data_IF_870789388314
#
_entry.id   IF_870789388314
#
_cell.length_a   1.000
_cell.length_b   1.000
_cell.length_c   1.000
_cell.angle_alpha   90.00
_cell.angle_beta   90.00
_cell.angle_gamma   90.00
#
_symmetry.space_group_name_H-M   'P 1'
#
loop_
_entity.id
_entity.type
_entity.pdbx_description
1 polymer ?
#
# COMPACT_ATOMS: atom_id res chain seq x y z
N UNK A 1 -38.76 -1.93 -21.40
CA UNK A 1 -38.05 -2.74 -20.75
C UNK A 1 -36.48 -1.98 -20.23
N UNK A 2 -36.42 -1.59 -19.22
CA UNK A 2 -34.68 -1.13 -18.80
C UNK A 2 -34.72 -2.18 -18.29
N UNK A 3 -33.05 -3.03 -18.32
CA UNK A 3 -32.24 -4.18 -17.60
C UNK A 3 -31.56 -2.94 -16.60
N UNK A 4 -31.98 -3.83 -15.73
CA UNK A 4 -31.12 -3.72 -14.04
C UNK A 4 -30.07 -4.15 -14.51
N UNK A 5 -29.38 -3.81 -15.16
CA UNK A 5 -27.47 -4.19 -15.30
C UNK A 5 -26.95 -3.84 -14.50
N UNK A 6 -26.37 -4.68 -13.69
CA UNK A 6 -25.46 -4.89 -12.83
C UNK A 6 -25.87 -3.82 -11.00
N UNK A 7 -26.13 -4.70 -10.28
CA UNK A 7 -25.84 -4.76 -8.32
C UNK A 7 -24.51 -4.87 -8.24
N UNK A 8 -23.42 -4.25 -8.74
CA UNK A 8 -22.34 -4.15 -8.31
C UNK A 8 -22.06 -4.70 -6.46
N UNK A 9 -22.05 -5.95 -6.28
CA UNK A 9 -21.92 -6.01 -4.47
C UNK A 9 -20.99 -5.20 -3.80
N UNK A 10 -20.36 -4.84 -4.56
CA UNK A 10 -18.99 -3.84 -3.37
C UNK A 10 -19.85 -2.55 -3.48
N UNK A 11 -19.97 -1.74 -2.47
CA UNK A 11 -20.29 -0.16 -2.77
C UNK A 11 -18.91 0.47 -3.00
N UNK A 12 -18.05 0.19 -3.48
CA UNK A 12 -16.68 0.30 -3.74
C UNK A 12 -16.79 0.77 -5.53
N UNK A 13 -16.17 2.28 -5.65
CA UNK A 13 -16.65 2.78 -6.97
C UNK A 13 -14.59 2.75 -7.22
N UNK A 14 -15.04 2.22 -8.57
CA UNK A 14 -13.52 1.96 -9.28
C UNK A 14 -12.49 3.77 -9.59
N UNK A 15 -11.43 3.98 -9.93
CA UNK A 15 -10.98 4.97 -10.29
C UNK A 15 -11.84 5.31 -11.77
N UNK A 16 -12.04 4.38 -12.78
CA UNK A 16 -12.55 4.98 -13.90
C UNK A 16 -14.06 5.26 -13.89
N UNK A 17 -14.83 5.06 -12.43
CA UNK A 17 -16.33 5.45 -12.16
C UNK A 17 -16.14 6.47 -11.54
N UNK A 18 -15.20 6.90 -10.70
CA UNK A 18 -15.01 8.06 -10.14
C UNK A 18 -14.56 9.17 -11.36
N UNK A 19 -13.60 9.08 -11.96
CA UNK A 19 -13.76 10.00 -13.26
C UNK A 19 -14.75 10.26 -14.21
N UNK A 20 -16.18 9.02 -14.84
CA UNK A 20 -17.03 9.52 -15.36
C UNK A 20 -17.80 10.51 -14.09
N UNK A 21 -17.95 10.38 -13.27
CA UNK A 21 -18.49 10.80 -12.29
C UNK A 21 -18.05 12.67 -11.99
N UNK A 22 -16.57 12.84 -12.10
CA UNK A 22 -15.79 14.06 -12.53
C UNK A 22 -16.50 14.52 -13.89
N UNK A 23 -16.42 14.09 -14.66
CA UNK A 23 -17.15 14.46 -16.49
C UNK A 23 -18.38 14.91 -16.37
N UNK A 24 -19.54 13.91 -15.69
CA UNK A 24 -20.65 14.65 -15.63
C UNK A 24 -20.57 15.67 -14.85
N UNK A 25 -20.23 16.02 -13.58
CA UNK A 25 -19.93 17.45 -13.53
C UNK A 25 -19.61 18.43 -13.86
N UNK A 26 -18.35 18.16 -14.60
CA UNK A 26 -17.86 19.15 -15.59
C UNK A 26 -18.95 19.48 -16.53
N UNK A 27 -19.67 18.49 -17.03
CA UNK A 27 -20.65 18.69 -18.13
C UNK A 27 -21.57 19.58 -17.66
N UNK A 28 -22.24 20.24 -16.63
CA UNK A 28 -23.24 20.73 -16.01
C UNK A 28 -24.36 19.75 -15.15
N UNK A 29 -23.80 18.80 -14.86
CA UNK A 29 -25.06 17.41 -13.99
C UNK A 29 -24.92 17.76 -12.95
N UNK A 30 -25.87 17.85 -12.02
CA UNK A 30 -26.36 17.97 -10.59
C UNK A 30 -26.23 16.90 -10.19
N UNK A 31 -25.39 17.33 -8.67
CA UNK A 31 -25.36 15.84 -8.02
C UNK A 31 -25.83 14.96 -7.96
N UNK A 32 -27.53 15.10 -7.32
CA UNK A 32 -28.49 14.56 -7.55
C UNK A 32 -28.59 12.96 -8.54
N UNK A 33 -28.94 13.81 -9.64
CA UNK A 33 -28.74 12.89 -11.21
C UNK A 33 -27.32 11.77 -10.77
N UNK A 34 -26.13 12.67 -10.90
CA UNK A 34 -24.94 12.06 -11.03
C UNK A 34 -25.05 10.77 -9.40
N UNK A 35 -25.09 11.01 -8.18
CA UNK A 35 -25.86 10.13 -7.19
C UNK A 35 -26.75 8.65 -7.81
N UNK A 36 -27.70 9.28 -8.33
CA UNK A 36 -28.96 8.34 -8.49
C UNK A 36 -28.19 7.39 -9.78
N UNK A 37 -27.55 8.02 -10.74
CA UNK A 37 -26.94 6.95 -11.73
C UNK A 37 -25.77 6.40 -11.57
N UNK A 38 -25.14 6.48 -10.28
CA UNK A 38 -24.13 5.84 -9.51
C UNK A 38 -24.38 4.92 -8.71
N UNK A 39 -25.55 5.09 -8.11
CA UNK A 39 -26.20 4.13 -6.75
C UNK A 39 -25.41 4.65 -5.51
N UNK A 40 -25.16 5.72 -5.54
CA UNK A 40 -24.24 6.06 -4.38
C UNK A 40 -24.86 7.86 -3.37
N UNK A 41 -24.48 7.57 -2.23
CA UNK A 41 -24.98 8.83 -1.23
C UNK A 41 -24.06 9.92 -2.31
N UNK A 42 -25.17 11.09 -2.23
CA UNK A 42 -24.63 12.69 -2.35
C UNK A 42 -23.23 12.68 -1.57
N UNK A 43 -23.60 12.27 -0.85
CA UNK A 43 -22.01 12.94 0.56
C UNK A 43 -20.79 12.35 -0.41
N UNK A 44 -20.78 11.37 -1.13
CA UNK A 44 -20.07 10.61 -1.96
C UNK A 44 -19.39 11.24 -2.96
N UNK A 45 -20.45 11.66 -3.40
CA UNK A 45 -20.40 12.54 -5.29
C UNK A 45 -19.46 13.68 -4.47
N UNK A 46 -19.90 14.31 -3.22
CA UNK A 46 -19.38 15.50 -2.74
C UNK A 46 -17.87 15.51 -2.32
N UNK A 47 -17.45 14.24 -1.78
CA UNK A 47 -16.50 13.94 -1.30
C UNK A 47 -15.40 13.47 -2.51
N UNK A 48 -15.78 12.96 -3.55
CA UNK A 48 -14.86 12.96 -4.81
C UNK A 48 -14.98 14.10 -5.80
N UNK A 49 -15.81 15.14 -5.80
CA UNK A 49 -15.74 16.35 -6.03
C UNK A 49 -14.50 17.21 -4.95
N UNK A 50 -14.50 17.21 -3.83
CA UNK A 50 -13.78 18.29 -3.37
C UNK A 50 -12.51 17.53 -3.43
N UNK A 51 -12.08 16.05 -3.57
CA UNK A 51 -10.72 16.01 -4.11
C UNK A 51 -10.03 15.73 -4.59
N UNK A 52 -10.89 15.46 -5.92
CA UNK A 52 -10.84 16.41 -7.20
C UNK A 52 -10.36 17.68 -7.12
N UNK A 53 -11.17 18.67 -6.40
CA UNK A 53 -10.91 19.79 -6.78
C UNK A 53 -9.48 20.34 -6.04
N UNK A 54 -9.10 19.45 -4.84
CA UNK A 54 -7.37 19.85 -4.51
C UNK A 54 -6.36 19.00 -4.83
N UNK A 55 -7.05 18.07 -5.11
CA UNK A 55 -5.77 16.74 -5.81
C UNK A 55 -5.66 16.63 -7.21
N UNK A 56 -6.28 17.09 -8.18
CA UNK A 56 -6.78 16.80 -9.53
C UNK A 56 -6.87 15.24 -9.39
N UNK A 57 -6.33 14.70 -10.28
CA UNK A 57 -6.18 13.31 -10.69
C UNK A 57 -5.71 12.42 -10.08
N UNK A 58 -5.46 12.89 -8.83
CA UNK A 58 -4.76 11.90 -7.93
C UNK A 58 -5.52 11.97 -6.93
N UNK A 59 -6.42 12.81 -6.69
CA UNK A 59 -7.68 12.58 -5.52
C UNK A 59 -8.35 12.04 -5.95
N UNK A 60 -8.24 11.11 -7.41
CA UNK A 60 -9.49 10.11 -7.54
C UNK A 60 -8.81 8.45 -7.30
N UNK A 61 -7.41 8.73 -6.36
CA UNK A 61 -6.89 7.09 -6.63
C UNK A 61 -7.57 6.49 -5.49
N UNK A 62 -7.10 5.57 -5.35
CA UNK A 62 -7.62 4.81 -4.02
C UNK A 62 -6.40 4.74 -3.26
N UNK A 63 -6.76 5.28 -1.75
CA UNK A 63 -6.13 5.11 -0.71
C UNK A 63 -5.69 3.95 -0.69
N UNK A 64 -3.74 4.10 -0.28
CA UNK A 64 -3.66 2.63 0.07
C UNK A 64 -3.28 2.23 0.90
N UNK A 65 -4.24 1.20 1.53
CA UNK A 65 -4.52 0.64 2.78
C UNK A 65 -3.18 0.15 3.78
N UNK A 66 -2.91 1.13 5.04
CA UNK A 66 -1.94 1.21 5.57
C UNK A 66 -0.89 2.20 5.99
N UNK A 67 -0.04 1.95 6.87
CA UNK A 67 0.55 3.16 7.18
C UNK A 67 2.07 3.26 5.91
N UNK A 68 1.73 4.91 5.57
CA UNK A 68 2.89 5.33 4.66
C UNK A 68 4.39 4.55 5.34
N UNK A 69 5.09 4.59 3.94
CA UNK A 69 6.22 3.35 4.20
C UNK A 69 7.42 4.81 4.27
N UNK A 70 8.33 4.78 5.80
CA UNK A 70 9.00 5.39 6.41
C UNK A 70 10.44 4.86 5.24
N UNK A 71 11.06 5.55 4.59
CA UNK A 71 12.36 5.56 4.36
C UNK A 71 13.25 4.67 4.90
N UNK A 72 14.14 3.96 4.89
CA UNK A 72 14.93 2.89 5.79
C UNK A 72 16.16 3.36 5.19
N UNK A 73 16.91 3.33 6.95
CA UNK A 73 18.27 3.98 6.17
C UNK A 73 19.06 2.83 5.15
N UNK A 74 19.66 3.21 3.89
CA UNK A 74 20.21 2.37 2.73
C UNK A 74 21.18 1.76 3.39
N UNK A 75 21.78 2.25 4.12
CA UNK A 75 23.31 1.16 5.08
C UNK A 75 22.86 0.02 5.69
N UNK A 76 21.25 0.39 6.61
CA UNK A 76 20.80 -0.66 7.03
C UNK A 76 20.39 -1.59 6.57
N UNK A 77 19.78 -1.10 5.51
CA UNK A 77 18.94 -1.94 4.55
C UNK A 77 19.49 -2.98 3.86
N UNK A 78 20.94 -2.52 3.33
CA UNK A 78 22.14 -3.11 2.34
C UNK A 78 22.37 -4.19 3.56
N UNK A 79 23.03 -4.11 4.88
CA UNK A 79 23.31 -5.05 5.89
C UNK A 79 22.56 -5.90 5.86
N UNK A 80 20.96 -5.74 6.74
CA UNK A 80 19.82 -7.49 6.65
C UNK A 80 20.06 -7.71 5.05
N UNK A 81 19.98 -7.56 3.69
CA UNK A 81 20.05 -8.22 2.93
C UNK A 81 21.41 -9.03 2.29
N UNK A 82 22.83 -8.36 2.94
CA UNK A 82 23.46 -9.33 3.13
C UNK A 82 23.78 -9.88 3.56
N UNK A 83 23.70 -9.94 4.96
CA UNK A 83 23.56 -10.59 6.22
C UNK A 83 22.21 -12.42 5.96
N UNK A 84 21.13 -12.12 5.39
CA UNK A 84 20.28 -13.03 4.78
C UNK A 84 20.79 -13.60 3.78
N UNK A 85 21.18 -12.45 2.76
CA UNK A 85 22.06 -13.88 1.86
C UNK A 85 22.96 -14.43 1.81
N UNK A 86 23.91 -14.24 3.02
CA UNK A 86 25.22 -14.96 3.24
C UNK A 86 25.17 -16.03 4.36
N UNK A 87 24.18 -15.87 4.83
CA UNK A 87 23.83 -16.88 6.47
C UNK A 87 22.42 -17.62 5.95
N UNK A 88 21.44 -17.25 5.32
CA UNK A 88 20.13 -17.56 5.47
C UNK A 88 19.16 -17.34 6.88
N UNK A 89 19.41 -16.32 7.67
CA UNK A 89 19.09 -16.34 8.88
C UNK A 89 17.73 -15.56 9.00
N UNK A 90 16.77 -15.54 9.89
CA UNK A 90 15.67 -15.21 9.84
C UNK A 90 15.76 -14.15 10.76
N UNK A 91 14.67 -12.73 10.70
CA UNK A 91 14.66 -11.78 11.25
C UNK A 91 15.40 -11.47 13.13
N UNK A 92 14.98 -12.30 13.55
CA UNK A 92 15.36 -12.71 15.80
C UNK A 92 16.92 -13.26 15.47
N UNK A 93 17.12 -13.33 14.74
CA UNK A 93 18.86 -13.51 14.32
C UNK A 93 19.72 -12.46 13.96
N UNK A 94 18.95 -12.05 12.96
CA UNK A 94 19.82 -10.87 12.63
C UNK A 94 19.44 -9.66 13.54
N UNK A 95 18.55 -9.80 14.30
CA UNK A 95 17.81 -8.75 15.30
C UNK A 95 19.13 -8.81 16.55
N UNK A 96 19.42 -9.97 17.07
CA UNK A 96 20.64 -10.50 18.32
C UNK A 96 21.94 -10.08 17.60
N UNK A 97 22.35 -10.03 16.05
CA UNK A 97 23.30 -10.04 15.28
C UNK A 97 23.70 -8.27 15.56
N UNK A 98 22.69 -7.54 15.25
CA UNK A 98 22.76 -6.36 15.47
C UNK A 98 22.59 -5.61 17.14
N UNK A 99 22.00 -6.50 17.62
CA UNK A 99 22.54 -5.95 19.18
C UNK A 99 23.81 -6.26 19.98
N UNK A 100 24.15 -7.64 18.91
CA UNK A 100 25.74 -7.42 19.66
C UNK A 100 26.74 -7.07 19.31
N UNK A 101 26.55 -6.17 18.28
CA UNK A 101 27.55 -5.07 17.32
C UNK A 101 26.97 -3.30 18.22
N UNK A 102 26.03 -3.52 18.78
CA UNK A 102 25.83 -2.24 19.50
C UNK A 102 24.75 -1.47 18.99
N UNK A 103 23.83 -2.34 18.09
CA UNK A 103 22.81 -1.46 17.34
C UNK A 103 21.28 -2.10 17.45
N UNK A 104 20.42 -1.41 18.04
CA UNK A 104 19.02 -1.62 18.83
C UNK A 104 18.21 -1.13 17.29
N UNK A 105 18.05 -2.37 16.98
CA UNK A 105 16.61 -2.48 16.13
C UNK A 105 16.00 -3.49 15.80
N UNK A 106 14.70 -3.34 15.90
CA UNK A 106 13.25 -4.12 15.38
C UNK A 106 13.02 -4.72 14.18
N UNK A 107 12.90 -6.46 14.71
CA UNK A 107 12.74 -7.63 14.10
C UNK A 107 12.00 -7.10 13.13
N UNK A 108 11.10 -6.32 13.44
CA UNK A 108 9.80 -5.81 12.51
C UNK A 108 10.09 -5.14 11.46
N UNK A 109 11.37 -4.20 11.63
CA UNK A 109 11.57 -3.66 10.72
C UNK A 109 12.76 -4.62 9.73
N UNK A 110 13.44 -5.70 10.04
CA UNK A 110 14.55 -6.30 9.51
C UNK A 110 13.58 -7.46 8.37
N UNK A 111 12.26 -7.72 9.23
CA UNK A 111 11.12 -8.41 8.22
C UNK A 111 10.62 -7.70 7.06
N UNK A 112 10.86 -6.48 7.21
CA UNK A 112 10.08 -5.69 5.93
C UNK A 112 10.81 -5.52 5.44
N UNK A 113 12.49 -5.32 5.17
CA UNK A 113 13.13 -5.57 4.17
C UNK A 113 13.08 -6.96 3.29
N UNK A 114 13.10 -8.27 4.25
CA UNK A 114 12.68 -9.23 4.23
C UNK A 114 11.67 -9.69 3.15
N UNK A 115 10.86 -9.07 3.30
CA UNK A 115 9.47 -9.32 2.46
C UNK A 115 9.19 -8.30 1.03
N UNK A 116 10.10 -7.23 1.41
CA UNK A 116 10.22 -6.14 0.32
C UNK A 116 11.30 -6.96 -0.89
N UNK A 117 12.14 -7.66 -0.03
CA UNK A 117 13.16 -8.62 -1.45
C UNK A 117 12.65 -9.81 -1.80
N UNK A 118 11.82 -9.98 -1.41
CA UNK A 118 11.14 -11.64 -1.60
C UNK A 118 12.09 -12.84 -1.02
N UNK A 119 12.45 -12.32 -0.10
CA UNK A 119 13.48 -13.09 0.52
C UNK A 119 13.15 -14.22 1.52
N UNK A 120 11.44 -13.98 2.18
CA UNK A 120 10.67 -15.05 2.41
C UNK A 120 11.15 -16.60 2.54
N UNK A 121 11.34 -17.07 1.07
CA UNK A 121 11.35 -18.43 1.05
C UNK A 121 12.62 -18.74 2.06
N UNK A 122 12.16 -19.52 2.47
CA UNK A 122 13.19 -20.31 4.42
C UNK A 122 14.19 -21.37 3.87
N UNK A 123 15.52 -20.45 3.15
CA UNK A 123 16.72 -21.48 3.00
C UNK A 123 17.24 -22.21 4.41
N UNK A 124 17.62 -23.31 4.43
CA UNK A 124 18.15 -23.78 5.49
C UNK A 124 18.88 -22.72 5.81
N UNK A 125 19.21 -22.61 6.79
CA UNK A 125 20.25 -21.85 7.48
C UNK A 125 21.41 -22.30 7.04
N UNK A 126 22.73 -21.91 6.57
CA UNK A 126 23.94 -22.32 5.88
C UNK A 126 24.64 -22.02 7.40
N UNK A 127 25.25 -22.96 7.94
CA UNK A 127 26.47 -23.08 8.90
C UNK A 127 27.51 -21.66 8.76
N UNK A 128 26.95 -20.58 8.58
CA UNK A 128 27.86 -19.43 8.02
C UNK A 128 28.29 -18.85 9.20
N UNK A 129 29.67 -18.73 9.46
CA UNK A 129 30.92 -18.05 9.55
C UNK A 129 30.88 -16.90 9.58
N UNK A 130 30.12 -16.02 10.08
CA UNK A 130 30.15 -14.30 10.53
C UNK A 130 31.18 -14.45 11.80
N UNK A 131 32.35 -14.17 11.47
CA UNK A 131 33.27 -13.95 12.41
C UNK A 131 32.92 -12.62 13.34
N UNK A 132 32.60 -13.49 14.88
CA UNK A 132 31.87 -12.64 16.07
C UNK A 132 32.90 -12.11 16.45
#
# INVERSE_FOLDING_TARGET
MIKKMYVNNSNKLSKSERFTIIQCWNNGWKTTRIALRFSVSRTTIYKIISRYKSDGVFGLQDHLPGKLRIPLNPNFYANVVNIREKTGWGACRIERYFKIKGFSVSHNKINQVIQYENLTRKKWAKKGNLNM
#
